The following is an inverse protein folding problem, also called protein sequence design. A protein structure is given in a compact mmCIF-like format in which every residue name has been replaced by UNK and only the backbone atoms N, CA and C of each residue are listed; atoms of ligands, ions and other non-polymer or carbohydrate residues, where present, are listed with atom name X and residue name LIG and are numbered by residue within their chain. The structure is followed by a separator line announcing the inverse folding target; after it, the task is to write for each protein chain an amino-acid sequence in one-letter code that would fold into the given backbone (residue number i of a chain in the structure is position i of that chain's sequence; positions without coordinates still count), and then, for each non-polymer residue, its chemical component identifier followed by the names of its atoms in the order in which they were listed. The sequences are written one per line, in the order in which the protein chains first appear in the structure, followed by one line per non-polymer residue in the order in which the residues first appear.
data_IF_077690722590
#
_entry.id   IF_077690722590
#
_cell.length_a   1.000
_cell.length_b   1.000
_cell.length_c   1.000
_cell.angle_alpha   90.00
_cell.angle_beta   90.00
_cell.angle_gamma   90.00
#
_symmetry.space_group_name_H-M   'P 1'
#
loop_
_entity.id
_entity.type
_entity.pdbx_description
1 polymer ?
#
# COMPACT_ATOMS: atom_id res chain seq x y z
N UNK A 1 -1.15 72.20 -0.76
CA UNK A 1 0.82 71.21 -0.77
C UNK A 1 1.44 70.80 1.06
N UNK A 2 0.93 69.18 0.87
CA UNK A 2 1.14 68.74 2.65
C UNK A 2 2.09 66.99 1.97
N UNK A 3 3.66 67.16 2.65
CA UNK A 3 4.36 66.52 2.51
C UNK A 3 3.58 65.26 3.50
N UNK A 4 3.54 63.86 3.12
CA UNK A 4 3.97 62.97 4.00
C UNK A 4 4.93 62.66 3.80
N UNK A 5 5.14 62.23 5.20
CA UNK A 5 6.46 61.22 5.37
C UNK A 5 6.26 59.87 5.58
N UNK A 6 6.67 58.89 4.96
CA UNK A 6 6.81 57.86 4.91
C UNK A 6 7.85 57.17 5.89
N UNK A 7 7.20 56.89 7.36
CA UNK A 7 8.01 55.79 8.28
C UNK A 7 7.97 54.51 7.42
N UNK A 8 9.41 53.49 7.06
CA UNK A 8 9.57 52.21 6.94
C UNK A 8 8.52 51.43 8.24
N UNK A 9 7.64 50.47 7.97
CA UNK A 9 7.07 49.72 8.87
C UNK A 9 7.88 48.55 8.97
N UNK A 10 9.23 48.35 8.54
CA UNK A 10 10.35 46.86 8.48
C UNK A 10 10.84 46.86 10.25
N UNK A 11 11.04 48.41 10.75
CA UNK A 11 11.84 48.37 12.68
C UNK A 11 10.57 48.29 13.58
N UNK A 12 9.61 48.49 13.18
CA UNK A 12 8.39 47.62 14.07
C UNK A 12 8.61 46.30 14.77
N UNK A 13 8.87 45.86 13.77
CA UNK A 13 8.73 44.15 13.25
C UNK A 13 9.68 43.54 14.25
N UNK A 14 10.55 43.94 14.38
CA UNK A 14 11.76 43.19 14.97
C UNK A 14 12.01 43.24 16.28
N UNK A 15 11.38 44.46 16.80
CA UNK A 15 11.58 44.55 18.68
C UNK A 15 10.47 43.35 19.31
N UNK A 16 9.81 42.92 18.44
CA UNK A 16 8.21 41.62 19.05
C UNK A 16 9.31 40.71 18.77
N UNK A 17 9.98 40.52 17.56
CA UNK A 17 10.62 38.50 17.77
C UNK A 17 11.60 38.71 19.01
N UNK A 18 12.43 39.70 19.69
CA UNK A 18 13.63 39.58 20.33
C UNK A 18 13.06 39.87 21.50
N UNK A 19 12.04 39.89 22.10
CA UNK A 19 11.48 39.75 23.19
C UNK A 19 10.56 38.25 23.28
N UNK A 20 10.52 37.90 22.41
CA UNK A 20 9.54 36.44 22.83
C UNK A 20 10.14 35.48 23.24
N UNK A 21 11.49 35.52 22.50
CA UNK A 21 12.59 34.31 22.79
C UNK A 21 13.45 34.28 24.37
N UNK A 22 13.14 35.24 24.85
CA UNK A 22 13.61 35.36 26.00
C UNK A 22 12.95 34.99 27.51
N UNK A 23 11.30 35.02 27.38
CA UNK A 23 10.35 34.61 28.32
C UNK A 23 9.95 33.21 28.24
N UNK A 24 10.23 31.86 27.12
CA UNK A 24 10.27 30.81 26.62
C UNK A 24 11.35 29.63 27.70
N UNK A 25 12.37 30.24 27.88
CA UNK A 25 13.53 29.38 29.02
C UNK A 25 13.74 29.14 30.35
N UNK A 26 12.62 30.18 31.00
CA UNK A 26 12.85 30.05 32.49
C UNK A 26 11.91 29.31 33.28
N UNK A 27 10.76 28.21 32.54
CA UNK A 27 10.07 27.27 33.02
C UNK A 27 10.44 26.02 32.91
N UNK A 28 11.71 25.31 32.33
CA UNK A 28 12.14 24.24 32.29
C UNK A 28 12.43 23.53 33.34
N UNK A 29 11.73 22.85 33.86
CA UNK A 29 12.40 22.07 35.11
C UNK A 29 13.56 21.52 35.43
N UNK A 30 14.93 21.81 35.89
CA UNK A 30 15.90 20.51 35.63
C UNK A 30 15.16 19.55 36.95
N UNK A 31 14.60 18.70 35.97
CA UNK A 31 14.75 16.82 36.57
C UNK A 31 16.15 16.60 36.28
N UNK A 32 17.18 16.58 37.51
CA UNK A 32 18.14 15.58 38.00
C UNK A 32 17.25 14.44 38.03
N UNK A 33 16.82 13.38 36.91
CA UNK A 33 16.82 12.04 37.80
C UNK A 33 17.90 10.92 37.56
N UNK A 34 18.13 10.06 38.60
CA UNK A 34 18.92 9.31 38.61
C UNK A 34 18.55 7.90 37.67
N UNK A 35 19.58 7.81 36.95
CA UNK A 35 19.38 6.58 36.11
C UNK A 35 19.69 5.15 36.73
N UNK A 36 18.51 5.12 37.02
CA UNK A 36 18.48 3.49 37.32
C UNK A 36 18.30 2.42 36.39
N UNK A 37 19.01 1.84 36.17
CA UNK A 37 19.69 0.88 34.96
C UNK A 37 18.21 -0.38 35.54
N UNK A 38 16.66 0.11 34.75
CA UNK A 38 15.88 -0.90 35.35
C UNK A 38 15.66 -1.44 33.70
N UNK A 39 15.80 -2.97 33.52
CA UNK A 39 16.20 -4.21 32.88
C UNK A 39 14.24 -3.93 32.42
N UNK A 40 13.64 -3.32 31.31
CA UNK A 40 13.17 -3.66 30.32
C UNK A 40 13.45 -2.42 29.10
N UNK A 41 13.16 -2.99 28.23
CA UNK A 41 12.73 -3.49 27.06
C UNK A 41 13.12 -4.37 25.95
N UNK A 42 12.92 -5.19 26.01
CA UNK A 42 13.19 -6.83 24.84
C UNK A 42 12.27 -7.48 24.47
N UNK A 43 11.06 -6.81 24.91
CA UNK A 43 10.02 -7.40 24.73
C UNK A 43 9.18 -7.07 23.61
N UNK A 44 9.42 -6.09 23.22
CA UNK A 44 8.43 -5.02 22.30
C UNK A 44 8.94 -5.10 20.79
N UNK A 45 10.22 -5.38 20.67
CA UNK A 45 10.96 -6.13 19.45
C UNK A 45 10.27 -7.53 19.04
N UNK A 46 10.14 -9.01 19.89
CA UNK A 46 9.11 -10.08 19.52
C UNK A 46 8.12 -10.00 19.53
N UNK A 47 7.28 -8.90 19.50
CA UNK A 47 5.80 -8.91 19.62
C UNK A 47 5.41 -8.51 18.23
N UNK A 48 6.40 -7.94 17.16
CA UNK A 48 6.03 -7.46 16.13
C UNK A 48 6.75 -8.75 14.59
N UNK A 49 7.46 -9.87 15.37
CA UNK A 49 7.59 -10.81 14.65
C UNK A 49 6.74 -11.71 14.88
N UNK A 50 5.99 -11.97 16.08
CA UNK A 50 4.78 -13.03 16.09
C UNK A 50 3.54 -12.91 15.81
N UNK A 51 3.41 -11.74 14.82
CA UNK A 51 1.90 -11.21 14.45
C UNK A 51 1.89 -12.12 13.17
N UNK A 52 2.71 -12.83 12.56
CA UNK A 52 2.96 -13.30 11.10
C UNK A 52 3.04 -15.17 11.60
N UNK A 53 2.46 -15.14 12.62
CA UNK A 53 2.89 -16.75 13.06
C UNK A 53 1.63 -17.81 12.58
N UNK A 54 0.59 -17.51 11.22
CA UNK A 54 0.33 -18.35 10.34
C UNK A 54 0.20 -18.05 9.40
N UNK A 55 1.19 -17.90 8.85
CA UNK A 55 1.35 -19.10 7.37
C UNK A 55 1.25 -20.20 7.18
N UNK A 56 -0.46 -20.60 6.59
CA UNK A 56 -0.34 -21.84 6.19
C UNK A 56 -0.16 -22.26 5.08
N UNK A 57 1.11 -22.77 5.34
CA UNK A 57 2.21 -23.34 4.15
C UNK A 57 1.77 -24.77 3.91
N UNK A 58 1.10 -24.96 2.84
CA UNK A 58 0.45 -25.78 2.52
C UNK A 58 1.74 -26.73 1.75
N UNK A 59 2.05 -27.98 2.74
CA UNK A 59 2.55 -28.70 1.74
C UNK A 59 2.20 -29.52 0.53
N UNK A 60 2.01 -29.80 -0.05
CA UNK A 60 1.55 -31.26 -1.67
C UNK A 60 2.87 -31.34 -2.05
N UNK A 61 3.43 -32.76 -1.70
CA UNK A 61 4.62 -32.55 -2.02
C UNK A 61 6.19 -32.07 -1.48
N UNK A 62 6.89 -31.74 -2.27
CA UNK A 62 8.11 -30.81 -2.25
C UNK A 62 7.52 -29.53 -2.65
N UNK A 63 6.20 -29.12 -2.97
CA UNK A 63 6.25 -27.77 -3.07
C UNK A 63 5.13 -26.78 -1.76
N UNK A 64 5.48 -25.74 -1.77
CA UNK A 64 5.12 -24.93 -0.86
C UNK A 64 4.24 -23.54 -1.33
N UNK A 65 3.48 -23.46 -1.05
CA UNK A 65 2.51 -22.67 -1.38
C UNK A 65 1.78 -21.77 -0.43
N UNK A 66 1.75 -20.70 -0.83
CA UNK A 66 1.04 -19.48 -0.16
C UNK A 66 0.06 -19.49 -0.15
N UNK A 67 -1.23 -20.26 0.73
CA UNK A 67 -2.79 -20.58 0.65
C UNK A 67 -3.40 -19.36 1.64
N UNK A 68 -3.80 -18.49 1.18
CA UNK A 68 -4.96 -17.49 2.36
C UNK A 68 -6.17 -17.62 1.67
N UNK A 69 -7.12 -17.85 2.80
CA UNK A 69 -8.85 -18.34 2.61
C UNK A 69 -8.89 -16.48 2.54
N UNK A 70 -10.32 -15.83 1.93
CA UNK A 70 -10.86 -14.50 1.80
C UNK A 70 -11.73 -14.46 3.57
N UNK A 71 -12.02 -15.48 4.50
CA UNK A 71 -12.00 -15.52 5.77
C UNK A 71 -11.41 -15.19 6.53
N UNK A 72 -10.24 -15.74 6.56
CA UNK A 72 -8.73 -14.60 7.38
C UNK A 72 -8.61 -13.31 7.28
N UNK A 73 -9.26 -12.87 6.59
CA UNK A 73 -9.27 -10.88 6.55
C UNK A 73 -10.77 -10.39 6.46
N UNK A 74 -11.41 -11.19 7.28
CA UNK A 74 -13.07 -10.45 7.62
C UNK A 74 -13.54 -9.84 8.28
N UNK A 75 -12.67 -8.97 8.62
CA UNK A 75 -12.52 -7.70 9.90
C UNK A 75 -13.01 -6.40 9.45
N UNK A 76 -14.12 -6.42 8.45
CA UNK A 76 -14.29 -5.09 8.26
C UNK A 76 -15.50 -4.51 8.45
N UNK A 77 -15.39 -3.30 8.53
CA UNK A 77 -16.14 -1.83 8.37
C UNK A 77 -16.81 -1.57 7.52
N UNK A 78 -18.10 -2.40 7.39
CA UNK A 78 -18.88 -1.45 6.09
C UNK A 78 -19.44 -0.17 6.14
N UNK A 79 -19.33 0.20 4.87
CA UNK A 79 -19.60 1.67 4.60
C UNK A 79 -21.43 1.91 4.30
N UNK A 80 -21.89 3.10 4.97
CA UNK A 80 -23.33 3.41 4.91
C UNK A 80 -23.09 4.64 4.98
N UNK A 81 -22.28 5.23 4.27
CA UNK A 81 -22.36 6.63 3.63
C UNK A 81 -22.81 6.72 2.54
N UNK A 82 -23.08 8.61 1.53
CA UNK A 82 -23.21 8.74 0.40
C UNK A 82 -21.65 8.33 -0.19
N UNK A 83 -22.20 7.84 -1.36
CA UNK A 83 -20.78 7.33 -2.67
C UNK A 83 -20.46 8.78 -2.89
N UNK A 84 -19.39 9.06 -2.91
CA UNK A 84 -18.69 10.23 -3.21
C UNK A 84 -18.28 9.87 -4.86
N UNK A 85 -18.00 11.09 -5.79
CA UNK A 85 -17.78 11.67 -6.93
C UNK A 85 -16.22 10.69 -6.82
N UNK A 86 -15.30 10.43 -7.63
CA UNK A 86 -14.15 9.96 -8.23
C UNK A 86 -13.06 11.27 -7.98
N UNK A 87 -11.89 11.11 -7.27
CA UNK A 87 -11.08 12.47 -7.40
C UNK A 87 -10.64 12.13 -8.25
N UNK A 88 -10.26 12.15 -9.51
CA UNK A 88 -9.35 11.91 -10.68
C UNK A 88 -7.53 12.78 -10.33
N UNK A 89 -7.99 13.35 -9.52
CA UNK A 89 -6.19 14.35 -9.40
C UNK A 89 -5.51 13.45 -8.24
N UNK A 90 -5.76 12.47 -7.95
CA UNK A 90 -5.16 11.95 -7.25
C UNK A 90 -4.64 10.51 -7.96
N UNK A 91 -4.84 10.63 -8.89
CA UNK A 91 -4.05 9.52 -9.99
C UNK A 91 -3.86 9.75 -10.98
N UNK A 92 -3.03 8.82 -12.31
CA UNK A 92 -2.67 9.27 -12.87
C UNK A 92 -3.32 8.55 -14.84
N UNK A 93 -4.62 9.19 -14.65
CA UNK A 93 -5.21 8.10 -15.63
C UNK A 93 -6.23 8.89 -16.84
N UNK A 94 -6.21 7.97 -17.84
CA UNK A 94 -6.46 9.44 -18.91
C UNK A 94 -7.66 9.08 -19.43
N UNK A 95 -8.78 10.23 -19.59
CA UNK A 95 -10.30 10.49 -19.79
C UNK A 95 -10.92 8.84 -19.97
N UNK A 96 -10.33 7.83 -20.70
CA UNK A 96 -10.94 6.97 -21.56
C UNK A 96 -11.57 6.14 -20.40
N UNK A 97 -10.88 5.92 -19.71
CA UNK A 97 -10.97 4.83 -18.43
C UNK A 97 -12.10 5.16 -16.97
N UNK A 98 -11.79 6.82 -17.21
CA UNK A 98 -12.64 7.74 -16.16
C UNK A 98 -14.08 7.46 -16.07
N UNK A 99 -15.13 7.01 -17.03
CA UNK A 99 -16.07 6.72 -16.95
C UNK A 99 -16.03 5.08 -16.46
N UNK A 100 -15.43 4.41 -16.96
CA UNK A 100 -15.93 2.75 -16.31
C UNK A 100 -15.28 2.91 -14.62
N UNK A 101 -14.58 3.79 -14.63
CA UNK A 101 -14.16 4.02 -12.66
C UNK A 101 -15.50 4.55 -12.02
N UNK A 102 -16.15 5.85 -12.76
CA UNK A 102 -16.96 6.62 -12.18
C UNK A 102 -18.39 5.42 -12.11
N UNK A 103 -18.45 4.47 -12.96
CA UNK A 103 -19.39 3.93 -13.14
C UNK A 103 -19.34 2.63 -12.03
N UNK A 104 -18.59 2.29 -11.97
CA UNK A 104 -17.81 1.15 -10.66
C UNK A 104 -18.44 1.62 -9.57
N UNK A 105 -17.75 2.94 -9.05
CA UNK A 105 -18.09 3.31 -7.82
C UNK A 105 -19.24 3.92 -7.77
N UNK A 106 -20.14 4.31 -8.44
CA UNK A 106 -21.66 4.32 -8.60
C UNK A 106 -22.38 3.35 -7.63
N UNK A 107 -21.99 2.70 -8.16
CA UNK A 107 -22.31 0.83 -8.05
C UNK A 107 -22.48 0.89 -6.23
N UNK A 108 -21.46 1.17 -6.08
CA UNK A 108 -20.74 0.79 -4.03
C UNK A 108 -19.83 0.36 -4.16
N UNK A 109 -19.85 -0.25 -2.75
CA UNK A 109 -18.28 -0.77 -2.29
C UNK A 109 -18.48 -1.70 -3.05
N UNK A 110 -17.31 -2.95 -3.71
CA UNK A 110 -17.87 -4.00 -4.35
C UNK A 110 -16.40 -5.18 -3.02
N UNK A 111 -15.31 -4.27 -2.17
CA UNK A 111 -14.73 -4.96 -2.39
C UNK A 111 -14.11 -3.90 -0.49
N UNK A 112 -13.52 -5.27 0.69
CA UNK A 112 -13.42 -4.55 1.83
C UNK A 112 -14.17 -3.42 2.67
N UNK A 113 -15.08 -3.67 2.21
CA UNK A 113 -16.65 -2.72 2.96
C UNK A 113 -16.70 -1.68 2.76
N UNK A 114 -16.16 -1.16 1.72
CA UNK A 114 -15.78 0.29 1.73
C UNK A 114 -14.99 0.90 0.50
N UNK A 115 -14.24 -0.33 -0.37
CA UNK A 115 -13.31 0.20 -1.50
C UNK A 115 -14.58 -0.04 -2.25
N UNK A 116 -14.35 0.17 -3.92
CA UNK A 116 -14.86 -0.16 -5.34
C UNK A 116 -13.69 -0.57 -6.01
N UNK A 117 -13.31 -1.88 -6.89
CA UNK A 117 -12.28 -2.22 -7.72
C UNK A 117 -12.73 -2.38 -9.33
N UNK A 118 -12.46 -1.13 -9.61
CA UNK A 118 -12.62 -1.32 -11.35
C UNK A 118 -11.38 -1.56 -12.20
N UNK A 119 -11.41 -2.77 -13.09
CA UNK A 119 -11.42 -3.51 -13.78
C UNK A 119 -11.08 -3.30 -15.29
N UNK A 120 -10.06 -2.95 -16.19
CA UNK A 120 -10.45 -2.80 -17.94
C UNK A 120 -8.86 -3.28 -18.53
N UNK A 121 -9.45 -3.68 -19.67
CA UNK A 121 -8.30 -4.28 -20.40
C UNK A 121 -7.00 -3.00 -20.52
N UNK A 122 -5.93 -3.44 -20.65
CA UNK A 122 -4.61 -2.63 -21.21
C UNK A 122 -4.07 -2.67 -22.42
N UNK A 123 -4.66 -4.23 -22.87
CA UNK A 123 -3.59 -4.69 -24.38
C UNK A 123 -3.68 -5.47 -24.36
N UNK A 124 -3.46 -6.36 -25.27
CA UNK A 124 -3.21 -8.15 -25.36
C UNK A 124 -2.72 -8.69 -24.19
N UNK A 125 -3.58 -9.44 -23.76
CA UNK A 125 -3.69 -10.28 -21.92
C UNK A 125 -2.84 -9.75 -20.89
N UNK A 126 -3.35 -8.42 -20.75
CA UNK A 126 -3.55 -7.61 -20.05
C UNK A 126 -4.35 -6.93 -19.70
N UNK A 127 -4.65 -6.78 -18.01
CA UNK A 127 -5.80 -5.87 -17.27
C UNK A 127 -5.14 -5.38 -16.41
N UNK A 128 -5.46 -4.06 -16.17
CA UNK A 128 -5.59 -3.17 -15.36
C UNK A 128 -6.33 -2.73 -14.30
N UNK A 129 -6.50 -2.86 -12.95
CA UNK A 129 -7.21 -2.49 -11.93
C UNK A 129 -6.60 -1.27 -11.09
N UNK A 130 -8.25 -0.71 -10.35
CA UNK A 130 -7.92 0.35 -9.50
C UNK A 130 -8.61 0.63 -8.41
N UNK A 131 -8.42 0.80 -7.13
CA UNK A 131 -9.11 0.48 -5.97
C UNK A 131 -9.61 2.09 -5.62
N UNK A 132 -10.69 2.38 -5.38
CA UNK A 132 -11.08 3.59 -5.26
C UNK A 132 -11.37 3.46 -3.90
N UNK A 133 -11.44 4.20 -2.15
CA UNK A 133 -12.33 4.49 -1.52
C UNK A 133 -13.56 5.27 -1.61
N UNK A 134 -14.93 4.51 -1.60
CA UNK A 134 -16.32 5.38 -1.99
C UNK A 134 -16.64 6.09 -1.13
N UNK A 135 -16.09 6.25 0.00
CA UNK A 135 -16.37 7.42 0.78
C UNK A 135 -15.90 8.35 0.36
N UNK A 136 -14.31 9.14 0.20
CA UNK A 136 -14.24 10.03 -0.26
C UNK A 136 -14.07 10.40 -1.91
N UNK A 137 -13.98 9.69 -2.73
CA UNK A 137 -13.69 9.12 -3.67
C UNK A 137 -12.22 9.01 -4.48
N UNK A 138 -11.27 8.61 -3.22
CA UNK A 138 -9.63 8.90 -3.62
C UNK A 138 -9.31 7.68 -4.31
N UNK A 139 -8.29 7.32 -5.13
CA UNK A 139 -7.68 6.77 -5.66
C UNK A 139 -6.78 5.98 -4.45
N UNK A 140 -6.88 4.48 -3.88
CA UNK A 140 -5.96 4.69 -3.27
C UNK A 140 -5.01 3.44 -3.69
N UNK A 141 -4.88 3.05 -4.75
CA UNK A 141 -4.10 2.08 -6.03
C UNK A 141 -4.52 2.32 -7.16
N UNK A 142 -3.53 2.33 -7.68
CA UNK A 142 -3.69 2.72 -9.35
C UNK A 142 -2.43 1.85 -10.32
N UNK A 143 -3.64 1.18 -11.07
CA UNK A 143 -2.75 0.56 -12.15
C UNK A 143 -2.52 -1.05 -11.88
N UNK A 144 -2.63 -1.40 -10.96
CA UNK A 144 -2.17 -3.29 -10.52
C UNK A 144 -2.78 -3.86 -11.62
N UNK A 145 -1.58 -4.88 -12.49
CA UNK A 145 -1.57 -5.12 -13.27
C UNK A 145 -2.04 -6.88 -13.35
N UNK A 146 -2.83 -7.99 -14.18
CA UNK A 146 -3.57 -8.84 -14.26
C UNK A 146 -3.27 -9.40 -15.18
N UNK A 147 -3.21 -9.99 -15.56
CA UNK A 147 -3.23 -11.82 -16.98
C UNK A 147 -4.00 -12.14 -16.54
N UNK A 148 -4.66 -12.78 -15.45
CA UNK A 148 -5.56 -13.50 -15.36
C UNK A 148 -6.43 -13.01 -14.32
N UNK A 149 -6.71 -11.98 -14.37
CA UNK A 149 -7.88 -10.92 -13.64
C UNK A 149 -7.72 -10.94 -12.12
N UNK A 150 -8.34 -10.50 -11.15
CA UNK A 150 -7.84 -10.25 -10.01
C UNK A 150 -9.37 -10.88 -8.99
N UNK A 151 -9.59 -11.10 -7.93
CA UNK A 151 -10.18 -11.83 -7.08
C UNK A 151 -10.07 -11.41 -5.79
N UNK A 152 -11.44 -10.77 -5.11
CA UNK A 152 -11.57 -9.81 -4.32
C UNK A 152 -12.95 -10.20 -3.55
N UNK A 153 -13.33 -10.34 -2.75
CA UNK A 153 -14.55 -9.78 -2.02
C UNK A 153 -15.26 -8.56 -1.07
N UNK A 154 -16.15 -8.36 -1.14
CA UNK A 154 -16.78 -7.27 -0.40
C UNK A 154 -16.49 -6.60 1.27
N UNK A 155 -16.37 -8.47 1.62
CA UNK A 155 -16.33 -9.27 3.05
C UNK A 155 -14.72 -9.74 3.43
N UNK A 156 -13.72 -9.13 2.52
CA UNK A 156 -12.53 -9.59 3.06
C UNK A 156 -11.43 -7.99 2.46
N UNK A 157 -10.78 -8.12 3.42
CA UNK A 157 -9.11 -7.53 2.71
C UNK A 157 -8.02 -7.89 1.93
N UNK A 158 -8.68 -8.97 1.56
CA UNK A 158 -7.37 -10.19 0.88
C UNK A 158 -7.99 -9.16 -0.91
N UNK A 159 -6.88 -8.92 -1.07
CA UNK A 159 -7.18 -8.94 -2.68
C UNK A 159 -5.88 -9.79 -3.32
N UNK A 160 -6.64 -10.78 -4.67
CA UNK A 160 -5.58 -11.69 -4.99
C UNK A 160 -5.86 -11.23 -6.68
N UNK A 161 -4.52 -11.11 -7.20
CA UNK A 161 -3.67 -10.97 -8.42
C UNK A 161 -3.56 -12.12 -9.47
N UNK A 162 -3.75 -12.59 -10.65
CA UNK A 162 -3.80 -14.26 -10.82
C UNK A 162 -4.34 -14.68 -10.27
N UNK A 163 -5.59 -15.43 -10.22
CA UNK A 163 -6.20 -16.30 -8.81
C UNK A 163 -5.55 -17.65 -9.78
N UNK A 164 -5.26 -18.95 -8.73
CA UNK A 164 -4.40 -19.79 -9.48
C UNK A 164 -5.99 -20.24 -10.61
N UNK A 165 -6.42 -20.45 -9.97
CA UNK A 165 -7.80 -21.22 -10.58
C UNK A 165 -8.25 -20.16 -11.80
N UNK A 166 -7.54 -19.42 -12.23
CA UNK A 166 -7.53 -18.91 -13.49
C UNK A 166 -6.94 -19.08 -14.44
N UNK A 167 -5.79 -19.67 -13.76
CA UNK A 167 -4.48 -19.73 -14.89
C UNK A 167 -4.69 -21.14 -15.34
N UNK A 168 -4.75 -21.51 -16.63
CA UNK A 168 -5.02 -22.60 -17.56
C UNK A 168 -3.63 -23.11 -17.10
N UNK A 169 -3.90 -24.52 -16.85
CA UNK A 169 -2.87 -25.94 -16.85
C UNK A 169 -1.73 -25.74 -18.09
N UNK A 170 -2.77 -25.34 -19.00
CA UNK A 170 -2.05 -25.66 -20.65
C UNK A 170 -0.87 -24.37 -21.19
N UNK A 171 -1.12 -22.89 -20.10
CA UNK A 171 -0.78 -21.97 -20.89
C UNK A 171 -0.21 -21.07 -19.89
N UNK A 172 0.89 -21.86 -18.77
CA UNK A 172 1.74 -20.74 -18.16
C UNK A 172 2.62 -20.04 -19.14
N UNK A 173 2.37 -19.01 -18.66
CA UNK A 173 3.68 -17.88 -19.07
C UNK A 173 4.79 -17.66 -18.12
N UNK A 174 5.72 -18.08 -18.77
CA UNK A 174 7.20 -18.01 -17.16
C UNK A 174 7.00 -16.90 -16.61
N UNK A 175 6.40 -15.77 -16.53
CA UNK A 175 6.46 -14.47 -15.36
C UNK A 175 5.39 -14.29 -15.09
N UNK A 176 4.34 -15.54 -14.73
CA UNK A 176 3.39 -14.89 -14.18
C UNK A 176 2.80 -15.73 -12.76
N UNK A 177 2.95 -14.83 -11.50
CA UNK A 177 2.88 -15.42 -10.30
C UNK A 177 1.73 -15.28 -10.11
N UNK A 178 0.74 -16.07 -8.77
CA UNK A 178 -0.59 -15.38 -8.30
C UNK A 178 0.39 -14.58 -6.79
N UNK A 179 -0.49 -13.61 -6.87
CA UNK A 179 0.41 -12.72 -5.57
C UNK A 179 -0.94 -12.32 -5.13
N UNK A 180 -0.92 -12.44 -3.06
CA UNK A 180 -1.68 -11.87 -2.74
C UNK A 180 -1.04 -10.35 -2.00
N UNK A 181 -1.99 -9.74 -1.41
CA UNK A 181 -2.25 -8.65 -1.05
C UNK A 181 -3.11 -8.63 0.73
N UNK A 182 -2.92 -8.13 1.22
CA UNK A 182 -3.87 -7.17 2.45
C UNK A 182 -3.61 -5.32 2.67
N UNK A 183 -5.14 -5.27 2.19
CA UNK A 183 -5.49 -3.89 2.57
C UNK A 183 -5.55 -3.73 3.67
N UNK A 184 -4.44 -2.66 4.12
CA UNK A 184 -4.30 -2.00 5.42
C UNK A 184 -3.74 -0.66 5.59
N UNK A 185 -4.31 0.05 6.21
CA UNK A 185 -3.95 1.32 6.49
C UNK A 185 -3.99 2.37 4.93
N UNK A 186 -5.44 2.21 4.22
CA UNK A 186 -5.51 2.37 2.52
C UNK A 186 -4.80 2.19 1.71
N UNK A 187 -3.72 1.09 1.79
CA UNK A 187 -3.00 0.35 1.13
C UNK A 187 -2.62 -1.15 0.84
N UNK A 188 -2.89 -1.18 -0.35
CA UNK A 188 -2.10 -3.05 -0.53
C UNK A 188 -0.62 -3.46 0.12
N UNK A 189 -0.82 -4.25 0.99
CA UNK A 189 0.62 -4.71 1.03
C UNK A 189 0.96 -5.76 0.88
N UNK A 190 1.53 -6.42 0.22
CA UNK A 190 2.03 -7.05 -0.26
C UNK A 190 2.51 -8.46 0.73
N UNK A 191 1.93 -9.79 0.63
CA UNK A 191 1.53 -10.23 1.55
C UNK A 191 2.58 -11.83 1.45
N UNK A 192 2.91 -12.23 0.05
CA UNK A 192 3.45 -13.67 -0.30
C UNK A 192 2.70 -13.25 -1.84
N UNK A 193 3.55 -14.57 -2.55
CA UNK A 193 3.17 -14.78 -4.06
C UNK A 193 3.45 -16.44 -4.24
N UNK A 194 2.43 -17.24 -5.10
CA UNK A 194 2.69 -18.39 -5.46
C UNK A 194 3.19 -18.19 -6.88
N UNK A 195 4.65 -18.57 -7.42
CA UNK A 195 5.09 -18.77 -8.75
C UNK A 195 4.64 -20.07 -9.09
N UNK A 196 3.66 -19.54 -10.31
CA UNK A 196 3.23 -20.21 -11.22
C UNK A 196 3.71 -20.83 -12.11
N UNK A 197 5.03 -20.78 -12.63
CA UNK A 197 6.39 -22.13 -13.32
C UNK A 197 6.50 -22.34 -12.88
N UNK A 198 6.92 -23.87 -13.55
CA UNK A 198 7.68 -25.19 -12.64
C UNK A 198 9.21 -24.29 -12.36
N UNK A 199 10.21 -23.68 -12.83
CA UNK A 199 11.49 -23.24 -12.73
C UNK A 199 11.70 -22.83 -11.25
N UNK A 200 12.43 -23.44 -10.15
CA UNK A 200 13.06 -22.88 -9.24
C UNK A 200 13.76 -21.72 -9.12
N UNK A 201 13.36 -20.34 -8.49
CA UNK A 201 13.95 -19.34 -8.59
C UNK A 201 14.58 -19.43 -7.50
N UNK A 202 15.89 -19.54 -7.30
CA UNK A 202 17.35 -19.58 -6.31
C UNK A 202 16.95 -18.39 -5.03
N UNK A 203 15.44 -18.56 -4.49
CA UNK A 203 15.25 -17.83 -3.35
C UNK A 203 16.81 -17.94 -2.30
N UNK A 204 17.64 -18.07 -2.39
CA UNK A 204 18.72 -18.14 -1.59
C UNK A 204 18.45 -16.42 -0.46
N UNK A 205 18.95 -16.76 0.86
CA UNK A 205 18.63 -15.69 1.43
C UNK A 205 19.21 -14.65 1.44
N UNK A 206 19.42 -13.71 0.16
CA UNK A 206 19.97 -12.76 -0.40
C UNK A 206 18.99 -11.24 -0.74
N UNK A 207 19.34 -10.25 0.37
CA UNK A 207 19.02 -9.17 -0.03
C UNK A 207 18.80 -8.52 -1.06
N UNK A 208 17.31 -8.70 -1.72
CA UNK A 208 17.18 -8.05 -2.70
C UNK A 208 17.03 -6.79 -3.17
N UNK A 209 17.68 -6.09 -3.61
CA UNK A 209 17.02 -4.81 -3.75
C UNK A 209 16.22 -4.66 -5.16
N UNK A 210 15.06 -3.79 -4.97
CA UNK A 210 14.25 -3.52 -6.17
C UNK A 210 13.79 -2.06 -6.38
N UNK A 211 13.20 -1.88 -7.52
CA UNK A 211 12.95 0.06 -7.80
C UNK A 211 11.31 -0.34 -8.49
N UNK A 212 10.78 0.41 -8.37
CA UNK A 212 9.63 0.46 -8.62
C UNK A 212 9.13 2.02 -9.41
N UNK A 213 10.06 1.99 -10.74
CA UNK A 213 9.89 3.32 -12.05
C UNK A 213 8.57 3.73 -12.16
N UNK A 214 7.65 3.15 -11.54
CA UNK A 214 6.41 3.51 -11.82
C UNK A 214 6.28 5.20 -10.35
N UNK A 215 6.30 4.55 -9.20
CA UNK A 215 6.70 5.40 -7.91
C UNK A 215 7.81 6.53 -7.99
N UNK A 216 8.71 5.58 -8.64
CA UNK A 216 10.44 6.35 -7.84
C UNK A 216 10.81 5.86 -6.84
N UNK A 217 10.32 4.82 -6.43
CA UNK A 217 10.64 4.22 -4.70
C UNK A 217 11.43 2.71 -5.32
N UNK A 218 12.50 2.71 -4.17
CA UNK A 218 13.03 1.87 -3.95
C UNK A 218 13.42 0.82 -2.73
N UNK A 219 12.86 -0.13 -2.62
CA UNK A 219 12.71 -1.21 -1.31
C UNK A 219 13.47 -2.41 -1.65
N UNK A 220 14.30 -2.78 0.13
CA UNK A 220 14.83 -3.84 0.15
C UNK A 220 13.72 -5.12 0.47
N UNK A 221 14.33 -6.41 -0.33
CA UNK A 221 13.38 -7.59 -0.18
C UNK A 221 14.04 -8.61 0.59
N UNK A 222 13.48 -9.26 1.54
CA UNK A 222 14.70 -10.40 2.22
C UNK A 222 15.08 -11.38 1.25
N UNK A 223 14.45 -12.02 0.03
CA UNK A 223 14.99 -12.66 -0.74
C UNK A 223 14.76 -12.55 -1.87
N UNK A 224 15.20 -12.93 -3.23
CA UNK A 224 14.51 -12.74 -4.67
C UNK A 224 13.09 -12.63 -4.75
N UNK A 225 12.56 -13.97 -4.25
CA UNK A 225 11.51 -13.93 -4.52
C UNK A 225 10.26 -13.44 -4.12
N UNK A 226 10.67 -12.20 -3.18
CA UNK A 226 9.52 -11.55 -2.14
C UNK A 226 9.80 -10.03 -3.04
N UNK A 227 10.56 -10.39 -4.33
CA UNK A 227 10.24 -9.20 -5.18
C UNK A 227 8.58 -8.79 -5.70
N UNK A 228 7.84 -7.91 -5.43
CA UNK A 228 6.76 -8.35 -7.00
C UNK A 228 7.14 -8.37 -7.87
N UNK A 229 6.35 -9.12 -8.95
CA UNK A 229 6.61 -9.81 -10.39
C UNK A 229 6.68 -7.74 -11.61
N UNK A 230 5.48 -7.01 -11.03
CA UNK A 230 4.94 -6.55 -11.74
C UNK A 230 5.35 -5.37 -10.99
N UNK A 231 5.90 -4.44 -11.88
CA UNK A 231 6.48 -2.94 -11.41
C UNK A 231 7.78 -2.58 -11.05
N UNK A 232 7.87 -3.98 -10.45
CA UNK A 232 9.46 -3.46 -9.38
C UNK A 232 10.17 -4.26 -10.51
N UNK A 233 11.12 -3.70 -10.64
CA UNK A 233 13.26 -4.45 -11.21
C UNK A 233 13.95 -4.38 -10.22
N UNK A 234 14.55 -6.06 -10.37
CA UNK A 234 15.41 -5.92 -9.24
C UNK A 234 17.13 -4.81 -10.03
N UNK A 235 17.36 -4.54 -9.00
CA UNK A 235 18.48 -3.74 -8.97
C UNK A 235 19.95 -4.51 -8.46
N UNK A 236 20.76 -4.85 -9.61
CA UNK A 236 21.58 -5.64 -9.28
C UNK A 236 23.04 -4.90 -8.39
#
# INVERSE_FOLDING_TARGET
MKKRTLIPLFIAFLLVFAVGVILFWKDFPLAGGEFGADKEDQNQEQRTENVFKSEVIVKEGDKQYFKKNFEDFDDIQKFQGKISEVNFATGTRSWKVSSTISEVVKRGPTFAGKYAVATWVCGQECQQSTIVDVSNGEIIVDGIRSVYDVDYRINSKLFVVNPTENVPESGLKEDVSTQYYKLKDNQLKFIGKNNISNEKENCAQIVTKAENKAIGVTLNFPTPCDVPTYGWEKVN
#
